data_IF_437824956372
#
_entry.id   IF_437824956372
#
_cell.length_a   1.000
_cell.length_b   1.000
_cell.length_c   1.000
_cell.angle_alpha   90.00
_cell.angle_beta   90.00
_cell.angle_gamma   90.00
#
_symmetry.space_group_name_H-M   'P 1'
#
loop_
_entity.id
_entity.type
_entity.pdbx_description
1 polymer ?
#
# COMPACT_ATOMS: atom_id res chain seq x y z
N UNK A 1 7.35 -4.33 12.34
CA UNK A 1 7.58 -3.11 11.69
C UNK A 1 8.60 -1.95 12.24
N UNK A 2 9.27 -1.89 13.08
CA UNK A 2 10.38 -0.98 13.57
C UNK A 2 11.59 -1.15 13.11
N UNK A 3 11.87 -2.64 12.65
CA UNK A 3 12.99 -3.00 12.35
C UNK A 3 13.39 -3.16 10.84
N UNK A 4 12.21 -2.78 9.94
CA UNK A 4 12.07 -2.46 8.60
C UNK A 4 12.13 -0.81 8.40
N UNK A 5 12.24 0.13 9.14
CA UNK A 5 11.70 1.20 9.23
C UNK A 5 12.46 2.08 7.86
N UNK A 6 13.70 2.02 7.79
CA UNK A 6 14.96 2.65 6.64
C UNK A 6 13.63 2.20 5.47
N UNK A 7 13.66 0.78 5.31
CA UNK A 7 13.28 0.40 4.24
C UNK A 7 11.94 0.99 3.75
N UNK A 8 10.80 1.10 4.41
CA UNK A 8 9.39 1.71 4.34
C UNK A 8 9.51 2.74 4.24
N UNK A 9 10.59 3.08 4.87
CA UNK A 9 10.94 5.25 4.82
C UNK A 9 11.65 5.07 3.80
N UNK A 10 12.03 4.48 2.82
CA UNK A 10 12.65 4.38 1.15
C UNK A 10 11.67 4.33 0.18
N UNK A 11 10.64 4.25 0.66
CA UNK A 11 8.71 4.25 0.12
C UNK A 11 8.27 5.41 -0.16
N UNK A 12 8.49 6.46 0.28
CA UNK A 12 8.35 8.01 0.60
C UNK A 12 8.58 8.48 -1.09
N UNK A 13 8.21 7.97 -2.53
CA UNK A 13 8.59 8.57 -3.64
C UNK A 13 7.05 9.74 -3.57
N UNK A 14 7.84 10.71 -4.59
CA UNK A 14 6.36 11.73 -5.19
C UNK A 14 6.68 11.53 -6.29
N UNK A 15 7.30 10.41 -7.33
CA UNK A 15 7.20 10.16 -8.56
C UNK A 15 6.78 8.45 -8.59
N UNK A 16 5.74 8.38 -9.31
CA UNK A 16 5.53 7.16 -10.26
C UNK A 16 6.11 6.57 -10.86
N UNK A 17 6.96 5.46 -11.15
CA UNK A 17 7.38 4.87 -12.34
C UNK A 17 7.81 3.42 -12.41
N UNK A 18 8.61 2.83 -13.21
CA UNK A 18 8.79 1.67 -13.22
C UNK A 18 9.72 1.26 -12.16
N UNK A 19 10.91 2.38 -12.68
CA UNK A 19 11.58 1.47 -11.35
C UNK A 19 11.54 2.12 -9.95
N UNK A 20 10.85 2.81 -9.27
CA UNK A 20 10.26 3.27 -8.26
C UNK A 20 9.46 1.81 -7.66
N UNK A 21 8.02 1.29 -8.64
CA UNK A 21 7.80 0.06 -8.42
C UNK A 21 8.63 -0.99 -8.26
N UNK A 22 9.43 -1.34 -8.88
CA UNK A 22 10.27 -2.47 -8.64
C UNK A 22 11.09 -2.43 -7.84
N UNK A 23 11.48 -1.05 -7.23
CA UNK A 23 12.17 -1.24 -5.85
C UNK A 23 11.52 -1.44 -4.78
N UNK A 24 10.34 -0.64 -4.67
CA UNK A 24 9.12 -0.51 -3.72
C UNK A 24 8.90 -2.48 -3.38
N UNK A 25 8.46 -3.22 -4.33
CA UNK A 25 7.92 -4.26 -4.32
C UNK A 25 9.12 -5.23 -3.63
N UNK A 26 10.58 -5.12 -4.74
CA UNK A 26 11.38 -6.05 -3.54
C UNK A 26 11.60 -5.63 -1.92
N UNK A 27 11.18 -4.06 -1.92
CA UNK A 27 10.79 -4.08 -0.31
C UNK A 27 9.60 -4.72 0.51
N UNK A 28 8.52 -4.26 -0.14
CA UNK A 28 7.46 -4.99 0.31
C UNK A 28 7.42 -6.66 0.35
N UNK A 29 7.83 -7.27 -0.57
CA UNK A 29 8.77 -8.56 -0.23
C UNK A 29 9.46 -9.33 0.98
N UNK A 30 10.05 -8.23 1.05
CA UNK A 30 11.05 -8.40 2.67
C UNK A 30 10.02 -8.73 3.58
N UNK A 31 9.53 -7.38 3.70
CA UNK A 31 8.22 -7.32 4.72
C UNK A 31 7.62 -8.22 5.00
N UNK A 32 6.68 -8.26 3.41
CA UNK A 32 5.79 -9.77 3.58
C UNK A 32 6.37 -10.54 4.59
N UNK A 33 7.36 -11.06 3.69
CA UNK A 33 8.53 -12.45 4.47
C UNK A 33 8.76 -12.40 5.63
N UNK A 34 8.65 -11.51 6.07
CA UNK A 34 9.36 -11.21 7.62
C UNK A 34 8.36 -11.13 8.96
N UNK A 35 7.15 -10.87 8.20
CA UNK A 35 6.10 -10.73 9.05
C UNK A 35 4.18 -11.92 8.76
N UNK A 36 4.79 -12.92 9.55
CA UNK A 36 3.94 -13.69 9.04
C UNK A 36 2.61 -13.54 9.40
N UNK A 37 1.98 -12.76 10.53
CA UNK A 37 0.63 -12.01 10.54
C UNK A 37 0.67 -10.93 9.63
N UNK A 38 1.50 -10.54 8.35
CA UNK A 38 0.82 -10.13 7.27
C UNK A 38 1.41 -10.65 5.99
N UNK A 39 0.79 -12.02 5.25
CA UNK A 39 1.37 -11.94 4.09
C UNK A 39 1.28 -11.12 2.96
N UNK A 40 0.20 -10.21 2.60
CA UNK A 40 -0.16 -9.54 1.70
C UNK A 40 0.20 -7.92 2.29
N UNK A 41 1.10 -7.23 1.50
CA UNK A 41 1.56 -5.81 2.13
C UNK A 41 1.45 -5.47 0.51
N UNK A 42 0.34 -4.18 0.88
CA UNK A 42 0.54 -3.23 -0.57
C UNK A 42 0.39 -1.65 -0.42
N UNK A 43 1.27 -1.14 -1.07
CA UNK A 43 1.18 -0.12 -0.49
C UNK A 43 -0.05 1.20 -1.78
N UNK A 44 -0.42 1.95 -0.95
CA UNK A 44 -1.50 3.09 -1.42
C UNK A 44 -0.91 4.19 -1.20
N UNK A 45 -0.40 5.36 -2.69
CA UNK A 45 -0.08 6.46 -2.40
C UNK A 45 -0.52 7.24 -3.08
N UNK A 46 -0.75 8.64 -3.40
CA UNK A 46 -1.31 9.83 -3.90
C UNK A 46 -0.50 9.95 -5.00
N UNK A 47 -0.53 9.82 -6.23
CA UNK A 47 0.10 10.79 -7.38
C UNK A 47 -0.70 11.67 -8.17
N UNK A 48 0.70 12.58 -8.94
CA UNK A 48 -0.59 13.36 -10.02
C UNK A 48 -0.06 12.60 -11.36
N UNK A 49 -1.83 12.25 -12.01
CA UNK A 49 -1.81 11.50 -13.20
C UNK A 49 -2.78 12.51 -14.18
N UNK A 50 -2.17 13.18 -15.33
CA UNK A 50 -2.80 14.30 -15.86
C UNK A 50 -3.66 15.76 -15.51
N UNK A 51 -2.73 16.14 -14.32
CA UNK A 51 -3.48 16.95 -13.43
C UNK A 51 -4.53 16.87 -12.62
N UNK A 52 -4.59 15.10 -12.46
CA UNK A 52 -5.76 14.74 -11.12
C UNK A 52 -4.57 14.07 -10.57
N UNK A 53 -5.35 14.24 -9.21
CA UNK A 53 -4.72 13.28 -8.03
C UNK A 53 -5.50 12.34 -7.89
N UNK A 54 -5.13 10.86 -8.31
CA UNK A 54 -5.13 9.89 -8.27
C UNK A 54 -4.65 8.89 -6.89
N UNK A 55 -4.98 8.19 -6.20
CA UNK A 55 -4.38 6.92 -5.71
C UNK A 55 -4.13 5.46 -6.41
N UNK A 56 -3.16 5.06 -6.23
CA UNK A 56 -2.61 4.20 -6.79
C UNK A 56 -1.93 3.35 -5.96
N UNK A 57 -1.80 1.85 -6.20
CA UNK A 57 -1.40 0.52 -5.27
C UNK A 57 -0.99 -0.66 -6.16
N UNK A 58 0.28 -0.94 -5.35
CA UNK A 58 0.62 -2.15 -5.68
C UNK A 58 1.52 -2.94 -4.78
N UNK A 59 1.57 -4.31 -5.04
CA UNK A 59 2.21 -5.21 -3.51
C UNK A 59 3.65 -5.64 -3.69
N UNK A 60 4.11 -6.82 -3.15
CA UNK A 60 5.36 -7.28 -3.60
C UNK A 60 5.64 -7.90 -4.95
N UNK A 61 4.67 -7.92 -5.52
CA UNK A 61 4.92 -8.93 -6.88
C UNK A 61 5.33 -8.11 -8.45
N UNK A 62 6.10 -7.94 -9.20
CA UNK A 62 6.32 -6.99 -9.87
C UNK A 62 5.77 -8.27 -11.61
N UNK A 63 4.90 -7.62 -12.18
CA UNK A 63 4.73 -8.67 -13.19
C UNK A 63 5.68 -8.68 -14.43
N UNK A 64 5.90 -9.59 -14.33
CA UNK A 64 7.00 -9.94 -15.95
C UNK A 64 7.01 -8.72 -17.21
N UNK A 65 6.32 -7.54 -16.84
CA UNK A 65 6.08 -6.65 -18.10
C UNK A 65 7.48 -6.13 -18.14
N UNK A 66 8.11 -6.13 -19.74
CA UNK A 66 8.93 -5.73 -20.16
C UNK A 66 8.77 -3.87 -19.90
N UNK A 67 9.32 -3.18 -19.74
CA UNK A 67 9.52 -2.08 -19.31
C UNK A 67 8.45 -1.27 -20.40
N UNK A 68 8.67 -1.27 -21.46
CA UNK A 68 7.31 -0.43 -22.87
C UNK A 68 5.86 -1.09 -22.10
N UNK A 69 5.44 -2.16 -21.63
CA UNK A 69 4.44 -2.38 -21.28
C UNK A 69 3.94 -2.09 -20.06
N UNK A 70 4.99 -1.12 -19.24
CA UNK A 70 4.34 -0.53 -17.97
C UNK A 70 3.46 0.73 -18.29
N UNK A 71 2.60 0.51 -17.55
CA UNK A 71 1.00 1.89 -18.01
C UNK A 71 0.93 2.25 -16.51
N UNK A 72 1.03 3.45 -16.37
CA UNK A 72 0.72 3.46 -14.63
C UNK A 72 -0.95 3.53 -14.30
N UNK A 73 -2.07 3.20 -15.57
CA UNK A 73 -3.08 2.73 -15.48
C UNK A 73 -3.65 1.49 -14.78
N UNK A 74 -2.51 0.82 -14.80
CA UNK A 74 -3.34 -0.20 -14.32
C UNK A 74 -3.00 -0.56 -13.06
N UNK A 75 -2.30 0.71 -12.27
CA UNK A 75 -1.91 0.56 -10.79
C UNK A 75 -3.03 1.33 -10.29
N UNK A 76 -4.40 1.85 -10.73
CA UNK A 76 -5.14 2.82 -9.72
C UNK A 76 -6.10 1.82 -9.00
N UNK A 77 -5.37 2.65 -7.83
CA UNK A 77 -6.86 2.05 -6.73
C UNK A 77 -7.95 1.92 -6.79
N UNK A 78 -8.26 0.53 -7.03
CA UNK A 78 -10.17 0.64 -7.13
C UNK A 78 -10.58 0.23 -5.56
N UNK A 79 -11.11 1.63 -4.80
CA UNK A 79 -11.07 1.62 -3.49
C UNK A 79 -12.67 1.54 -3.81
N UNK A 80 -13.20 1.78 -2.01
CA UNK A 80 -14.39 1.43 -1.68
C UNK A 80 -14.68 3.33 -1.40
N UNK A 81 -15.99 3.69 -1.34
CA UNK A 81 -16.52 4.92 -1.01
C UNK A 81 -15.66 5.49 0.04
N UNK A 82 -16.06 4.46 1.10
CA UNK A 82 -15.35 4.59 2.92
C UNK A 82 -14.01 4.41 3.04
N UNK A 83 -13.10 3.64 2.01
CA UNK A 83 -11.58 3.76 2.14
C UNK A 83 -11.31 5.08 1.49
N UNK A 84 -11.59 5.68 0.57
CA UNK A 84 -11.80 6.22 -0.17
C UNK A 84 -11.15 8.36 1.34
N UNK A 85 -13.02 7.99 1.25
CA UNK A 85 -13.07 9.11 2.26
C UNK A 85 -11.63 9.10 3.82
N UNK A 86 -11.64 7.52 3.91
CA UNK A 86 -10.71 7.94 5.22
C UNK A 86 -9.65 8.45 4.73
N UNK A 87 -9.19 7.86 3.29
CA UNK A 87 -7.67 8.27 2.95
C UNK A 87 -7.48 9.37 2.59
N UNK A 88 -8.79 10.14 2.40
CA UNK A 88 -8.76 11.86 1.87
C UNK A 88 -8.52 12.51 3.13
N UNK A 89 -8.77 12.30 4.53
CA UNK A 89 -9.24 12.74 5.30
C UNK A 89 -7.48 12.74 6.07
N UNK A 90 -6.89 11.78 6.22
CA UNK A 90 -5.57 11.33 6.81
C UNK A 90 -4.75 12.23 5.80
N UNK A 91 -4.90 12.52 4.56
CA UNK A 91 -4.11 13.57 3.65
C UNK A 91 -4.66 14.51 4.05
N UNK A 92 -5.36 14.76 4.14
CA UNK A 92 -5.79 16.68 4.39
C UNK A 92 -5.41 16.88 5.86
N UNK A 93 -6.03 16.16 7.04
CA UNK A 93 -6.28 16.86 8.51
C UNK A 93 -4.43 16.82 8.75
N UNK A 94 -3.35 16.39 8.32
CA UNK A 94 -1.64 16.42 8.25
C UNK A 94 -0.97 16.02 9.43
N UNK A 95 -2.17 15.93 10.73
CA UNK A 95 -1.52 16.28 12.18
C UNK A 95 -2.31 14.55 12.80
N UNK A 96 -3.38 13.86 12.79
CA UNK A 96 -3.76 12.42 13.46
C UNK A 96 -3.36 11.62 11.99
N UNK A 97 -2.97 10.32 12.54
CA UNK A 97 -2.58 8.93 10.82
C UNK A 97 -3.22 8.35 12.05
N UNK A 98 -4.43 8.10 12.26
CA UNK A 98 -5.54 7.11 12.61
C UNK A 98 -5.22 5.92 11.33
N UNK A 99 -5.03 4.63 12.31
CA UNK A 99 -5.42 3.19 10.86
C UNK A 99 -6.75 2.98 10.59
N UNK A 100 -7.44 2.89 9.23
CA UNK A 100 -8.32 2.02 9.24
C UNK A 100 -8.38 0.93 9.11
N UNK A 101 -9.60 -0.02 10.15
CA UNK A 101 -9.55 -1.66 10.45
C UNK A 101 -10.69 -2.29 10.28
N UNK A 102 -10.87 -2.95 9.12
CA UNK A 102 -11.92 -3.83 8.62
C UNK A 102 -11.71 -5.05 9.00
N UNK A 103 -13.14 -5.58 9.06
CA UNK A 103 -12.92 -7.46 9.31
C UNK A 103 -14.26 -7.75 8.42
N UNK A 104 -14.12 -8.70 7.60
CA UNK A 104 -15.81 -9.21 6.79
C UNK A 104 -14.83 -10.88 6.99
N UNK A 105 -15.93 -11.28 7.43
CA UNK A 105 -15.75 -12.96 8.05
C UNK A 105 -14.20 -13.21 8.17
N UNK A 106 -13.92 -13.91 7.21
CA UNK A 106 -12.07 -14.26 7.68
C UNK A 106 -11.39 -13.33 7.06
N UNK A 107 -11.30 -12.25 6.45
CA UNK A 107 -10.55 -11.22 5.78
C UNK A 107 -10.31 -10.16 6.94
N UNK A 108 -9.19 -9.72 7.13
CA UNK A 108 -8.33 -8.90 7.82
C UNK A 108 -8.14 -8.21 6.68
N UNK A 109 -8.51 -6.40 6.85
CA UNK A 109 -7.90 -5.23 6.15
C UNK A 109 -7.37 -4.43 7.22
N UNK A 110 -6.10 -3.49 7.22
CA UNK A 110 -5.41 -3.00 7.97
C UNK A 110 -5.14 -1.62 6.48
N UNK A 111 -5.41 -0.20 6.68
CA UNK A 111 -4.94 0.75 6.43
C UNK A 111 -4.08 1.60 6.88
N UNK A 112 -3.00 1.45 7.27
CA UNK A 112 -2.01 1.96 7.93
C UNK A 112 -1.23 3.22 7.21
N UNK A 113 -1.51 4.35 7.63
CA UNK A 113 -0.96 5.63 7.16
C UNK A 113 0.51 5.83 8.03
N UNK A 114 1.88 5.95 6.85
CA UNK A 114 2.96 6.58 6.93
C UNK A 114 3.45 7.59 6.57
N UNK A 115 3.99 8.33 7.61
CA UNK A 115 4.33 9.63 7.06
C UNK A 115 6.07 10.17 7.31
N UNK A 116 6.85 10.42 6.22
CA UNK A 116 8.14 10.43 6.30
C UNK A 116 8.25 12.04 5.61
N UNK A 117 8.70 12.68 5.82
CA UNK A 117 9.39 14.38 5.23
C UNK A 117 8.08 15.10 5.24
N UNK A 118 6.93 14.96 5.90
CA UNK A 118 5.77 15.38 5.41
C UNK A 118 5.19 14.68 4.01
N UNK A 119 5.81 13.41 3.45
CA UNK A 119 4.49 13.10 2.55
C UNK A 119 3.70 11.97 3.09
N UNK A 120 3.00 11.57 2.50
CA UNK A 120 2.04 10.21 3.48
C UNK A 120 1.59 9.17 2.39
N UNK A 121 2.04 8.20 2.74
CA UNK A 121 1.36 7.21 2.02
C UNK A 121 0.86 5.78 2.77
N UNK A 122 0.25 5.30 2.38
CA UNK A 122 -0.57 3.96 3.19
C UNK A 122 0.26 2.73 2.71
N UNK A 123 0.59 1.78 3.54
CA UNK A 123 0.55 0.12 3.88
C UNK A 123 -1.04 -0.02 4.09
N UNK A 124 -1.60 -1.18 3.20
CA UNK A 124 -2.39 -1.89 2.62
C UNK A 124 -2.46 -3.61 3.40
N UNK A 125 -2.77 -3.53 4.68
CA UNK A 125 -2.32 -5.30 5.24
C UNK A 125 -3.33 -5.63 5.26
N UNK A 126 -3.52 -6.99 4.26
CA UNK A 126 -4.61 -8.21 4.24
C UNK A 126 -4.32 -9.69 4.80
N UNK A 127 -5.16 -10.13 5.58
CA UNK A 127 -4.83 -11.86 5.78
C UNK A 127 -6.25 -12.73 5.51
N UNK A 128 -6.20 -13.57 5.12
CA UNK A 128 -7.62 -14.29 5.07
C UNK A 128 -7.10 -15.42 6.31
N UNK A 129 -7.28 -15.67 7.29
CA UNK A 129 -7.61 -16.50 8.32
C UNK A 129 -7.94 -17.69 7.68
N UNK A 130 -7.40 -18.44 6.73
CA UNK A 130 -8.13 -20.26 6.87
C UNK A 130 -8.35 -20.89 8.38
N UNK A 131 -9.26 -20.62 8.80
CA UNK A 131 -10.27 -21.32 9.92
C UNK A 131 -11.31 -21.62 9.76
N UNK A 132 -11.32 -23.43 9.44
CA UNK A 132 -12.17 -24.17 8.94
C UNK A 132 -12.36 -25.46 8.63
N UNK A 133 -11.34 -26.18 8.89
CA UNK A 133 -11.10 -27.58 9.17
C UNK A 133 -10.24 -28.15 10.33
N UNK A 134 -10.56 -28.18 11.52
CA UNK A 134 -9.89 -28.77 12.85
C UNK A 134 -10.85 -29.88 12.85
N UNK A 135 -10.23 -30.72 12.92
CA UNK A 135 -10.88 -32.49 13.26
C UNK A 135 -11.85 -33.02 12.81
#
# INVERSE_FOLDING_TARGET
>A
MLEYRKEIESLASRKFDRSYEIKAAKILKIISRANAEFPYVTIIHRINLNSKQVLISFGDYVETKNDESFNTFDFIYASTREERKFIHSVLEQKKELPAYFQVEDDFYKLIYPVKVDGYIFFLLLTDYQQFGKVG
#
